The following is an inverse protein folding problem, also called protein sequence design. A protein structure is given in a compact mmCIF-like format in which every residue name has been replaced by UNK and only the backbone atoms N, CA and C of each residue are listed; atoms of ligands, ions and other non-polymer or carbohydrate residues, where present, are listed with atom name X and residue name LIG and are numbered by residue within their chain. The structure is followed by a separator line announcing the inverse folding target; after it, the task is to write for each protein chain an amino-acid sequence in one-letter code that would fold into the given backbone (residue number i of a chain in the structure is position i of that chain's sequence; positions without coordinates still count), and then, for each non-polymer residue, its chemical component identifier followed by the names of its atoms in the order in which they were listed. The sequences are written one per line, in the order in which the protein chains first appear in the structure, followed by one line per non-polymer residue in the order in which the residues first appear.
data_IF_515315346544
#
_entry.id   IF_515315346544
#
_cell.length_a   1.000
_cell.length_b   1.000
_cell.length_c   1.000
_cell.angle_alpha   90.00
_cell.angle_beta   90.00
_cell.angle_gamma   90.00
#
_symmetry.space_group_name_H-M   'P 1'
#
loop_
_entity.id
_entity.type
_entity.pdbx_description
1 polymer ?
#
# COMPACT_ATOMS: atom_id res chain seq x y z
N UNK A 1 0.97 -14.26 -0.73
CA UNK A 1 0.68 -13.48 -1.66
C UNK A 1 2.00 -13.41 -2.90
N UNK A 2 0.95 -14.17 -3.70
CA UNK A 2 2.22 -14.61 -5.24
C UNK A 2 1.90 -13.87 -5.96
N UNK A 3 1.98 -12.06 -6.39
CA UNK A 3 1.66 -11.55 -6.95
C UNK A 3 2.41 -12.02 -8.43
N UNK A 4 2.44 -12.50 -9.90
CA UNK A 4 3.23 -12.93 -10.72
C UNK A 4 4.53 -12.30 -10.90
N UNK A 5 4.40 -10.51 -11.21
CA UNK A 5 5.11 -9.79 -11.31
C UNK A 5 5.48 -8.95 -10.06
N UNK A 6 5.46 -9.51 -9.01
CA UNK A 6 6.05 -8.80 -7.07
C UNK A 6 7.40 -9.47 -7.10
N UNK A 7 8.39 -8.75 -7.33
CA UNK A 7 9.11 -9.70 -6.55
C UNK A 7 9.97 -8.83 -5.57
N UNK A 8 11.30 -9.55 -4.91
CA UNK A 8 12.00 -9.67 -3.43
C UNK A 8 11.86 -8.13 -3.53
N UNK A 9 13.08 -7.35 -4.36
CA UNK A 9 13.37 -6.20 -4.60
C UNK A 9 12.40 -5.43 -4.52
N UNK A 10 10.93 -4.88 -5.26
CA UNK A 10 10.27 -4.49 -5.23
C UNK A 10 9.52 -4.37 -4.21
N UNK A 11 9.33 -5.59 -3.53
CA UNK A 11 8.26 -5.65 -2.27
C UNK A 11 9.25 -5.20 -1.12
N UNK A 12 10.44 -5.33 -0.78
CA UNK A 12 11.17 -4.88 -0.13
C UNK A 12 10.92 -2.87 -0.59
N UNK A 13 11.31 -2.67 -1.56
CA UNK A 13 11.10 -0.62 -2.14
C UNK A 13 9.84 -0.39 -1.76
N UNK A 14 8.81 -1.54 -1.64
CA UNK A 14 7.50 -1.04 -1.47
C UNK A 14 6.66 -1.05 0.24
N UNK A 15 7.60 -1.38 0.60
CA UNK A 15 8.36 -1.79 2.45
C UNK A 15 8.21 -0.30 2.67
N UNK A 16 9.55 -0.43 2.03
CA UNK A 16 10.40 1.15 2.87
C UNK A 16 10.00 2.28 3.03
N UNK A 17 9.21 2.50 1.26
CA UNK A 17 8.32 3.84 0.93
C UNK A 17 7.28 3.71 1.86
N UNK A 18 6.66 2.76 2.12
CA UNK A 18 5.55 2.83 3.26
C UNK A 18 6.14 2.76 4.49
N UNK A 19 6.90 2.46 5.14
CA UNK A 19 7.51 2.55 6.48
C UNK A 19 8.01 4.02 6.68
N UNK A 20 8.37 4.75 5.61
CA UNK A 20 8.87 6.14 5.67
C UNK A 20 7.66 7.42 5.77
N UNK A 21 6.48 6.55 5.51
CA UNK A 21 4.97 7.35 5.72
C UNK A 21 4.39 6.87 6.83
N UNK A 22 5.13 6.53 7.90
CA UNK A 22 4.13 5.47 8.89
C UNK A 22 3.20 4.60 8.64
N UNK A 23 3.27 3.79 7.32
CA UNK A 23 2.58 3.09 7.02
C UNK A 23 2.80 1.48 6.82
N UNK A 24 2.15 0.80 6.97
CA UNK A 24 2.15 -0.93 6.47
C UNK A 24 1.64 -1.70 5.80
N UNK A 25 1.82 -3.05 4.74
CA UNK A 25 1.03 -3.62 4.56
C UNK A 25 -0.07 -4.23 4.98
N UNK A 26 -1.20 -4.37 4.81
CA UNK A 26 -2.15 -5.06 5.08
C UNK A 26 -2.96 -4.08 6.78
N UNK A 27 -2.58 -2.48 6.73
CA UNK A 27 -2.92 -2.15 7.81
C UNK A 27 -4.60 -1.37 7.12
N UNK A 28 -5.65 -1.14 7.76
CA UNK A 28 -7.17 -0.82 7.52
C UNK A 28 -6.84 0.19 8.11
N UNK A 29 -7.39 1.40 6.92
CA UNK A 29 -7.38 3.06 7.05
C UNK A 29 -8.43 3.28 7.17
N UNK A 30 -9.26 3.79 7.79
CA UNK A 30 -10.18 4.60 8.18
C UNK A 30 -10.97 5.56 7.13
N UNK A 31 -11.99 5.35 6.84
CA UNK A 31 -12.43 6.87 5.73
C UNK A 31 -11.64 6.51 4.59
N UNK A 32 -11.36 5.26 4.16
CA UNK A 32 -10.91 4.85 2.63
C UNK A 32 -11.92 4.19 1.49
N UNK A 33 -12.29 4.38 0.15
CA UNK A 33 -11.67 6.00 -0.09
C UNK A 33 -11.85 7.24 0.29
N UNK A 34 -11.47 8.55 0.25
CA UNK A 34 -11.54 9.24 0.55
C UNK A 34 -12.55 10.09 -0.32
N UNK A 35 -13.50 10.96 0.66
CA UNK A 35 -14.77 10.88 -0.44
C UNK A 35 -14.21 11.96 -1.87
N UNK A 36 -12.82 12.80 -1.52
CA UNK A 36 -12.60 13.14 -3.28
C UNK A 36 -12.59 12.05 -4.21
N UNK A 37 -12.24 11.12 -3.82
CA UNK A 37 -11.54 9.84 -4.86
C UNK A 37 -13.74 8.89 -5.19
N UNK A 38 -14.36 8.85 -4.29
CA UNK A 38 -14.96 8.60 -4.00
C UNK A 38 -16.58 8.55 -5.23
N UNK A 39 -16.27 9.55 -5.95
CA UNK A 39 -17.39 9.40 -7.28
C UNK A 39 -16.81 9.34 -8.42
N UNK A 40 -16.73 7.91 -8.59
CA UNK A 40 -17.41 7.15 -10.10
C UNK A 40 -18.49 6.29 -9.60
#
# INVERSE_FOLDING_TARGET
LKTPNLGKKSLTEIKDVLASRGLSLGMRLDNWPPASIADE
#
